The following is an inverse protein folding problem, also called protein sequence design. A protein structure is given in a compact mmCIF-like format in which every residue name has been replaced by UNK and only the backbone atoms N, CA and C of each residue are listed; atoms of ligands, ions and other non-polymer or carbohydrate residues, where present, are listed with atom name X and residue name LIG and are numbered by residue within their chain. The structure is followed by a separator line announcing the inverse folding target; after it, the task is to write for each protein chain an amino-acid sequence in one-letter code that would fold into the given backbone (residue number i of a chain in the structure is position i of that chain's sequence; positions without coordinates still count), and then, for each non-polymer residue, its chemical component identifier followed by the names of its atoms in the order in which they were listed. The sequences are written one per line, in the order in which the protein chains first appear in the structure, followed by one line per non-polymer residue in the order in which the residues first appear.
data_IF_681590058776
#
_entry.id   IF_681590058776
#
_cell.length_a   1.000
_cell.length_b   1.000
_cell.length_c   1.000
_cell.angle_alpha   90.00
_cell.angle_beta   90.00
_cell.angle_gamma   90.00
#
_symmetry.space_group_name_H-M   'P 1'
#
loop_
_entity.id
_entity.type
_entity.pdbx_description
1 polymer ?
#
# COMPACT_ATOMS: atom_id res chain seq x y z
N UNK A 1 14.16 -33.21 -10.20
CA UNK A 1 13.92 -31.80 -10.43
C UNK A 1 13.00 -31.97 -9.71
N UNK A 2 12.93 -31.61 -8.05
CA UNK A 2 11.98 -31.18 -7.66
C UNK A 2 11.25 -29.53 -7.90
N UNK A 3 9.92 -29.91 -8.66
CA UNK A 3 9.29 -28.61 -9.20
C UNK A 3 8.72 -27.52 -7.09
N UNK A 4 9.65 -26.39 -7.43
CA UNK A 4 9.44 -25.61 -6.20
C UNK A 4 7.59 -25.26 -6.43
N UNK A 5 6.96 -25.34 -5.19
CA UNK A 5 5.71 -25.28 -5.16
C UNK A 5 4.93 -23.74 -5.52
N UNK A 6 4.17 -24.17 -6.50
CA UNK A 6 3.77 -22.66 -7.02
C UNK A 6 2.66 -22.18 -6.27
N UNK A 7 3.58 -21.14 -5.18
CA UNK A 7 2.62 -20.53 -4.24
C UNK A 7 1.48 -19.70 -4.63
N UNK A 8 0.38 -19.83 -5.09
CA UNK A 8 -0.90 -18.91 -5.39
C UNK A 8 -1.52 -18.21 -4.37
N UNK A 9 -1.03 -17.06 -4.17
CA UNK A 9 -1.38 -16.10 -2.73
C UNK A 9 -2.29 -15.96 -3.01
N UNK A 10 -3.75 -15.93 -4.15
CA UNK A 10 -5.16 -15.70 -4.33
C UNK A 10 -5.62 -16.92 -3.55
N UNK A 11 -4.93 -18.28 -3.88
CA UNK A 11 -5.57 -19.57 -3.38
C UNK A 11 -5.17 -19.51 -1.82
N UNK A 12 -4.30 -19.03 -1.35
CA UNK A 12 -4.18 -18.59 0.46
C UNK A 12 -5.28 -18.36 1.00
N UNK A 13 -5.26 -16.49 0.07
CA UNK A 13 -5.96 -15.62 0.55
C UNK A 13 -7.61 -16.25 1.13
N UNK A 14 -8.30 -17.06 -0.09
CA UNK A 14 -9.71 -17.56 -0.16
C UNK A 14 -9.33 -18.17 1.41
N UNK A 15 -8.59 -19.38 1.53
CA UNK A 15 -8.41 -20.38 2.84
C UNK A 15 -8.40 -19.73 4.36
N UNK A 16 -7.74 -18.18 4.11
CA UNK A 16 -7.15 -17.90 5.16
C UNK A 16 -8.45 -17.07 5.77
N UNK A 17 -8.08 -17.05 7.02
CA UNK A 17 -9.30 -16.62 8.22
C UNK A 17 -9.83 -15.32 7.85
N UNK A 18 -11.53 -14.65 7.68
CA UNK A 18 -11.59 -14.07 7.34
C UNK A 18 -11.32 -12.71 8.16
N UNK A 19 -10.67 -12.41 9.13
CA UNK A 19 -9.52 -11.19 9.53
C UNK A 19 -8.60 -10.92 8.41
N UNK A 20 -7.85 -12.22 8.45
CA UNK A 20 -6.62 -11.84 7.07
C UNK A 20 -6.92 -11.24 6.18
N UNK A 21 -8.34 -12.32 5.69
CA UNK A 21 -8.53 -11.61 3.90
C UNK A 21 -9.36 -10.24 4.11
N UNK A 22 -9.98 -10.04 4.82
CA UNK A 22 -10.53 -8.78 4.84
C UNK A 22 -8.91 -7.46 5.39
N UNK A 23 -8.09 -7.96 6.10
CA UNK A 23 -7.20 -6.87 6.13
C UNK A 23 -6.18 -6.80 4.77
N UNK A 24 -5.95 -7.41 4.25
CA UNK A 24 -5.08 -7.82 3.11
C UNK A 24 -6.12 -7.13 2.03
N UNK A 25 -7.64 -7.24 2.05
CA UNK A 25 -8.26 -6.92 0.97
C UNK A 25 -8.26 -5.23 1.24
N UNK A 26 -8.32 -4.96 2.72
CA UNK A 26 -8.53 -3.52 2.86
C UNK A 26 -7.36 -2.84 2.59
N UNK A 27 -6.12 -3.40 2.71
CA UNK A 27 -4.48 -2.81 2.47
C UNK A 27 -4.69 -2.47 1.11
N UNK A 28 -4.96 -3.66 0.32
CA UNK A 28 -5.11 -3.62 -1.14
C UNK A 28 -6.08 -2.17 -1.72
N UNK A 29 -7.24 -2.32 -0.93
CA UNK A 29 -8.02 -0.93 -1.40
C UNK A 29 -7.42 0.39 -1.10
N UNK A 30 -7.01 0.40 -0.16
CA UNK A 30 -6.18 1.75 0.72
C UNK A 30 -5.57 1.87 -0.56
N UNK A 31 -4.45 1.00 -0.56
CA UNK A 31 -3.62 1.30 -2.02
C UNK A 31 -3.92 2.09 -3.29
N UNK A 32 -4.32 1.02 -3.41
CA UNK A 32 -5.09 1.16 -5.16
C UNK A 32 -5.65 2.73 -5.29
N UNK A 33 -6.33 3.36 -3.81
CA UNK A 33 -7.48 4.78 -3.32
C UNK A 33 -5.91 5.44 -3.58
N UNK A 34 -4.81 5.29 -2.76
CA UNK A 34 -4.54 6.31 -2.66
C UNK A 34 -3.53 6.38 -4.21
N UNK A 35 -3.08 5.28 -4.78
CA UNK A 35 -2.38 5.48 -6.15
C UNK A 35 -3.24 6.07 -7.18
N UNK A 36 -4.49 5.98 -7.05
CA UNK A 36 -5.63 6.70 -7.53
C UNK A 36 -5.63 8.22 -7.80
N UNK A 37 -5.77 8.39 -6.66
CA UNK A 37 -5.86 9.96 -6.31
C UNK A 37 -4.35 10.68 -6.80
N UNK A 38 -3.13 10.03 -6.69
CA UNK A 38 -1.71 10.60 -6.66
C UNK A 38 -2.05 10.44 -8.27
N UNK A 39 -2.42 9.36 -9.24
CA UNK A 39 -2.00 10.06 -10.52
C UNK A 39 -3.36 11.14 -11.18
N UNK A 40 -5.02 10.89 -10.67
CA UNK A 40 -5.62 12.26 -10.67
C UNK A 40 -4.64 13.27 -10.50
N UNK A 41 -4.53 13.45 -9.35
CA UNK A 41 -3.41 14.96 -9.21
C UNK A 41 -2.33 15.00 -10.46
N UNK A 42 -1.78 14.19 -10.48
CA UNK A 42 -0.94 14.48 -12.01
C UNK A 42 -1.32 14.79 -12.96
N UNK A 43 -2.95 14.29 -13.49
CA UNK A 43 -3.65 14.22 -14.55
C UNK A 43 -4.33 15.58 -14.70
N UNK A 44 -4.67 16.11 -13.09
CA UNK A 44 -4.87 17.31 -13.12
C UNK A 44 -4.40 18.17 -13.30
N UNK A 45 -2.79 18.27 -12.77
CA UNK A 45 -1.90 18.91 -12.66
C UNK A 45 -1.55 19.19 -14.30
N UNK A 46 -1.35 17.96 -15.12
CA UNK A 46 -0.78 18.17 -16.65
C UNK A 46 -1.66 18.77 -17.44
N UNK A 47 -2.95 18.28 -17.42
CA UNK A 47 -4.27 18.98 -17.89
C UNK A 47 -4.99 19.92 -17.62
N UNK A 48 -4.96 20.78 -16.68
CA UNK A 48 -5.51 21.67 -16.17
C UNK A 48 -4.65 22.18 -14.98
N UNK A 49 -3.46 23.05 -15.64
CA UNK A 49 -2.71 23.69 -15.06
C UNK A 49 -3.62 25.04 -14.01
N UNK A 50 -3.79 25.10 -12.95
CA UNK A 50 -4.36 25.81 -12.24
C UNK A 50 -3.90 27.28 -12.31
N UNK A 51 -4.83 28.72 -12.29
CA UNK A 51 -4.54 29.83 -12.04
C UNK A 51 -3.40 30.31 -11.49
N UNK A 52 -4.23 30.05 -10.41
CA UNK A 52 -3.59 30.86 -9.01
C UNK A 52 -2.43 30.30 -8.16
N UNK A 53 -1.77 30.85 -7.23
CA UNK A 53 -0.80 30.27 -6.29
C UNK A 53 -1.26 29.82 -4.90
N UNK A 54 -2.71 30.14 -4.30
CA UNK A 54 -3.55 29.17 -3.52
C UNK A 54 -3.83 27.82 -3.54
N UNK A 55 -3.82 27.71 -5.01
CA UNK A 55 -4.84 26.34 -5.83
C UNK A 55 -3.33 25.51 -5.91
N UNK A 56 -1.89 25.78 -5.86
CA UNK A 56 -0.44 25.19 -5.69
C UNK A 56 -0.39 24.73 -4.50
N UNK A 57 -0.57 25.54 -3.16
CA UNK A 57 -0.52 25.60 -2.13
C UNK A 57 -1.07 24.03 -1.06
N UNK A 58 -1.99 24.62 -1.49
CA UNK A 58 -3.52 23.17 -1.50
C UNK A 58 -3.16 21.69 -1.54
N UNK A 59 -2.82 21.67 -3.09
CA UNK A 59 -2.30 20.34 -3.67
C UNK A 59 -1.14 19.98 -2.92
N UNK A 60 -0.14 20.79 -2.75
CA UNK A 60 1.33 20.34 -1.89
C UNK A 60 1.22 20.00 -0.67
N UNK A 61 -0.01 20.58 -0.18
CA UNK A 61 -0.32 19.76 1.57
C UNK A 61 -0.74 18.22 1.25
N UNK A 62 -1.70 18.32 0.33
CA UNK A 62 -2.48 16.82 0.36
C UNK A 62 -1.59 15.83 -0.35
N UNK A 63 -0.70 16.06 -1.45
CA UNK A 63 0.82 15.47 -2.15
C UNK A 63 1.28 14.88 -0.32
N UNK A 64 1.67 16.30 0.77
CA UNK A 64 2.62 15.86 1.35
C UNK A 64 1.64 14.63 2.31
N UNK A 65 0.24 14.85 2.81
CA UNK A 65 -0.38 14.09 3.14
C UNK A 65 -0.22 12.61 2.84
N UNK A 66 -0.76 12.65 1.78
CA UNK A 66 -0.65 11.22 0.80
C UNK A 66 0.69 10.52 1.40
N UNK A 67 2.02 11.02 1.15
CA UNK A 67 3.20 10.73 1.59
C UNK A 67 3.42 9.92 3.15
N UNK A 68 2.90 10.70 3.57
CA UNK A 68 2.74 10.55 5.28
C UNK A 68 2.15 9.32 5.34
N UNK A 69 0.65 9.16 4.80
CA UNK A 69 0.10 7.88 5.08
C UNK A 69 0.37 6.82 4.45
N UNK A 70 1.25 6.56 3.21
CA UNK A 70 2.33 5.72 2.21
C UNK A 70 3.39 4.93 3.40
N UNK A 71 4.04 6.04 3.85
CA UNK A 71 5.24 6.32 4.71
C UNK A 71 5.00 5.12 6.49
N UNK A 72 3.54 5.84 6.53
CA UNK A 72 3.01 4.74 7.41
C UNK A 72 2.79 3.86 7.63
N UNK A 73 1.84 3.22 6.53
CA UNK A 73 1.42 1.57 5.86
C UNK A 73 3.21 1.29 5.34
N UNK A 74 4.20 1.84 4.83
CA UNK A 74 4.81 0.93 5.26
C UNK A 74 5.82 0.85 5.89
N UNK A 75 5.62 1.76 7.21
CA UNK A 75 6.17 1.34 8.26
C UNK A 75 6.05 -0.10 9.15
N UNK A 76 4.62 -0.06 9.02
CA UNK A 76 3.62 -1.23 9.24
C UNK A 76 3.95 -2.03 8.55
N UNK A 77 3.81 -2.35 7.56
CA UNK A 77 4.35 -3.14 6.66
C UNK A 77 5.37 -3.65 6.38
N UNK A 78 6.76 -3.17 7.00
CA UNK A 78 8.05 -3.55 7.27
C UNK A 78 8.28 -4.50 8.68
N UNK A 79 7.42 -3.55 9.49
CA UNK A 79 7.32 -3.99 10.87
C UNK A 79 6.96 -5.42 11.10
N UNK A 80 5.65 -5.70 10.37
CA UNK A 80 5.16 -7.15 10.43
C UNK A 80 5.84 -7.81 9.09
N UNK A 81 6.26 -7.60 8.60
CA UNK A 81 7.31 -8.78 7.81
C UNK A 81 8.43 -9.00 8.37
N UNK A 82 9.00 -8.08 8.82
CA UNK A 82 10.28 -8.55 9.98
C UNK A 82 9.86 -9.40 10.87
N UNK A 83 8.42 -9.20 11.80
CA UNK A 83 8.15 -10.05 12.80
C UNK A 83 7.97 -11.44 12.18
N UNK A 84 7.34 -11.43 11.06
CA UNK A 84 7.01 -13.29 10.51
C UNK A 84 8.19 -13.30 9.91
N UNK A 85 8.95 -12.89 9.24
CA UNK A 85 10.82 -13.46 8.92
C UNK A 85 11.82 -13.75 9.70
N UNK A 86 11.23 -12.79 10.82
CA UNK A 86 12.43 -13.24 12.08
C UNK A 86 12.08 -14.44 13.22
N UNK A 87 10.45 -14.34 13.48
CA UNK A 87 10.19 -15.69 13.53
C UNK A 87 10.20 -16.95 13.06
N UNK A 88 9.87 -16.90 11.65
CA UNK A 88 10.01 -18.22 11.30
C UNK A 88 11.01 -18.60 10.21
N UNK A 89 11.98 -17.32 9.77
CA UNK A 89 12.92 -17.85 8.59
C UNK A 89 14.31 -18.15 9.28
N UNK A 90 14.29 -17.52 10.82
CA UNK A 90 15.41 -17.31 11.87
C UNK A 90 15.84 -18.49 13.11
N UNK A 91 14.16 -19.10 13.07
CA UNK A 91 14.01 -20.08 13.97
C UNK A 91 14.28 -19.68 15.46
N UNK A 92 14.02 -18.07 16.02
CA UNK A 92 13.89 -17.71 17.54
C UNK A 92 12.73 -17.79 17.78
N UNK A 93 12.36 -18.61 17.84
CA UNK A 93 11.04 -18.76 18.80
C UNK A 93 11.22 -19.63 20.18
#
# INVERSE_FOLDING_TARGET
HPSLPSINLVHHLREARPAVRYTVYAGLGLMATVESTFWFHVLRAKFFPRATQADRQRDDELLDSFKSAIAGVRQAWMGNYQRYYGAHLWGLG
#
